data_IF_033916170217
#
_entry.id   IF_033916170217
#
_cell.length_a   1.000
_cell.length_b   1.000
_cell.length_c   1.000
_cell.angle_alpha   90.00
_cell.angle_beta   90.00
_cell.angle_gamma   90.00
#
_symmetry.space_group_name_H-M   'P 1'
#
loop_
_entity.id
_entity.type
_entity.pdbx_description
1 polymer ?
#
# COMPACT_ATOMS: atom_id res chain seq x y z
N UNK A 1 17.51 -1.53 11.87
CA UNK A 1 16.98 -3.07 10.78
C UNK A 1 15.68 -2.76 10.48
N UNK A 2 15.41 -1.55 9.62
CA UNK A 2 14.24 -1.43 9.40
C UNK A 2 13.67 -0.59 8.16
N UNK A 3 14.25 -1.36 6.92
CA UNK A 3 14.77 -0.92 5.66
C UNK A 3 13.17 -1.67 5.24
N UNK A 4 12.26 -2.80 5.45
CA UNK A 4 11.46 -3.45 4.92
C UNK A 4 9.91 -2.23 5.31
N UNK A 5 9.94 -1.56 6.34
CA UNK A 5 8.93 -0.91 6.94
C UNK A 5 8.26 0.17 5.96
N UNK A 6 10.01 1.01 5.43
CA UNK A 6 9.84 1.98 4.36
C UNK A 6 8.93 1.69 3.28
N UNK A 7 9.46 0.30 2.59
CA UNK A 7 8.57 -0.26 1.72
C UNK A 7 6.98 -0.69 1.61
N UNK A 8 7.16 -1.24 3.01
CA UNK A 8 5.48 -1.26 3.35
C UNK A 8 4.47 -0.31 3.16
N UNK A 9 5.30 0.77 4.43
CA UNK A 9 4.52 2.00 3.69
C UNK A 9 4.10 2.68 2.43
N UNK A 10 5.05 2.65 1.62
CA UNK A 10 4.97 2.91 -0.09
C UNK A 10 3.98 1.81 -0.42
N UNK A 11 3.82 0.41 -0.29
CA UNK A 11 2.81 -0.23 -1.28
C UNK A 11 1.46 0.77 -0.85
N UNK A 12 1.61 0.64 0.53
CA UNK A 12 0.30 0.94 1.63
C UNK A 12 -0.68 2.31 0.23
N UNK A 13 0.50 3.49 0.44
CA UNK A 13 -0.08 4.90 0.56
C UNK A 13 0.03 4.82 -1.46
N UNK A 14 0.51 3.97 -2.11
CA UNK A 14 0.74 3.85 -4.02
C UNK A 14 -0.54 3.34 -4.09
N UNK A 15 -1.33 2.55 -3.33
CA UNK A 15 -2.84 2.08 -3.42
C UNK A 15 -2.24 0.67 -3.86
N UNK A 16 -1.09 0.37 -3.91
CA UNK A 16 -0.73 -1.36 -4.25
C UNK A 16 -1.96 -2.23 -2.91
N UNK A 17 -2.74 -3.43 -2.95
CA UNK A 17 -2.79 -3.77 -2.05
C UNK A 17 -1.55 -5.13 -1.40
N UNK A 18 -1.45 -4.78 -0.08
CA UNK A 18 -0.18 -5.55 0.57
C UNK A 18 -1.35 -6.43 1.80
N UNK A 19 -0.74 -7.61 1.48
CA UNK A 19 -0.82 -9.12 2.19
C UNK A 19 0.46 -8.95 3.45
N UNK A 20 -0.15 -9.35 4.48
CA UNK A 20 0.39 -9.88 5.57
C UNK A 20 0.37 -11.60 6.02
N UNK A 21 1.52 -11.76 5.97
CA UNK A 21 1.24 -13.75 6.33
C UNK A 21 1.84 -13.95 7.57
N UNK A 22 1.78 -14.59 7.96
CA UNK A 22 2.33 -15.44 9.10
C UNK A 22 2.14 -16.37 9.66
N UNK A 23 2.81 -17.31 10.34
CA UNK A 23 2.17 -18.71 11.50
C UNK A 23 1.72 -18.09 12.60
N UNK A 24 1.32 -17.21 13.26
CA UNK A 24 0.67 -16.54 14.36
C UNK A 24 -0.06 -15.75 14.24
N UNK A 25 -1.50 -15.72 14.37
CA UNK A 25 -2.67 -14.92 13.95
C UNK A 25 -3.10 -13.58 14.79
N UNK A 26 -2.38 -13.80 15.99
CA UNK A 26 -2.60 -12.79 17.01
C UNK A 26 -1.43 -11.63 16.71
N UNK A 27 -0.13 -12.19 15.98
CA UNK A 27 0.96 -11.36 15.35
C UNK A 27 0.07 -10.72 13.99
N UNK A 28 -0.37 -11.51 13.01
CA UNK A 28 -0.95 -11.02 12.05
C UNK A 28 -2.00 -9.85 12.20
N UNK A 29 -2.73 -10.41 12.56
CA UNK A 29 -4.05 -9.12 13.48
C UNK A 29 -3.50 -8.13 13.87
N UNK A 30 -2.73 -8.05 14.81
CA UNK A 30 -1.64 -7.03 15.40
C UNK A 30 -0.84 -6.23 14.84
N UNK A 31 -0.29 -6.81 13.52
CA UNK A 31 0.13 -6.22 12.05
C UNK A 31 -0.50 -5.31 11.43
N UNK A 32 -1.91 -5.90 11.10
CA UNK A 32 -2.74 -5.39 10.08
C UNK A 32 -3.15 -4.25 10.91
N UNK A 33 -3.44 -4.10 11.95
CA UNK A 33 -4.46 -2.96 12.75
C UNK A 33 -2.95 -2.00 12.92
N UNK A 34 -1.64 -2.39 12.80
CA UNK A 34 -0.79 -1.41 12.87
C UNK A 34 -0.86 -0.85 11.83
N UNK A 35 -0.99 -1.42 10.48
CA UNK A 35 -0.51 -0.94 9.18
C UNK A 35 -2.04 -0.27 8.54
N UNK A 36 -3.07 -0.51 9.25
CA UNK A 36 -4.89 0.04 9.05
C UNK A 36 -4.27 1.51 9.24
N UNK A 37 -4.10 2.59 10.20
CA UNK A 37 -3.23 3.69 10.69
C UNK A 37 -2.72 4.23 9.47
N UNK A 38 -2.00 3.80 8.84
CA UNK A 38 -1.37 4.27 6.89
C UNK A 38 -2.00 4.25 5.64
N UNK A 39 -3.22 3.53 6.42
CA UNK A 39 -4.38 3.42 4.67
C UNK A 39 -4.79 4.71 4.45
N UNK A 40 -4.32 5.38 3.14
CA UNK A 40 -5.76 6.77 3.05
C UNK A 40 -6.61 6.05 2.63
N UNK A 41 -7.72 6.97 3.30
CA UNK A 41 -9.25 6.64 2.98
C UNK A 41 -9.61 4.70 3.16
N UNK A 42 -9.28 4.64 4.57
CA UNK A 42 -9.81 3.14 4.94
C UNK A 42 -11.58 2.68 3.98
N UNK A 43 -12.31 3.66 3.78
CA UNK A 43 -14.03 3.66 3.81
C UNK A 43 -14.34 4.04 5.16
N UNK A 44 -15.98 3.73 4.92
CA UNK A 44 -16.45 4.39 5.91
C UNK A 44 -16.48 3.73 7.55
N UNK A 45 -15.97 2.14 7.42
CA UNK A 45 -16.31 1.56 8.44
C UNK A 45 -14.77 0.47 8.20
N UNK A 46 -13.77 0.95 7.92
CA UNK A 46 -12.53 0.20 7.28
C UNK A 46 -12.79 -1.28 6.50
N UNK A 47 -13.81 -1.16 5.43
CA UNK A 47 -13.84 -1.75 4.01
C UNK A 47 -12.59 -2.39 3.28
N UNK A 48 -11.59 -1.51 3.50
CA UNK A 48 -10.24 -1.96 2.22
C UNK A 48 -9.19 -2.85 3.20
N UNK A 49 -10.10 -3.14 4.58
CA UNK A 49 -8.79 -4.04 5.57
C UNK A 49 -9.59 -5.57 5.77
N UNK A 50 -9.29 -6.69 5.10
CA UNK A 50 -9.26 -7.74 5.63
C UNK A 50 -8.51 -8.38 6.94
N UNK A 51 -8.77 -8.36 8.09
CA UNK A 51 -7.66 -8.73 9.11
C UNK A 51 -7.04 -10.11 9.36
N UNK A 52 -8.18 -10.95 9.01
CA UNK A 52 -7.44 -12.37 8.43
C UNK A 52 -8.70 -13.24 7.44
N UNK A 53 -8.10 -13.88 6.22
CA UNK A 53 -8.74 -14.16 5.14
C UNK A 53 -8.44 -15.61 5.42
N UNK A 54 -9.68 -16.39 5.13
CA UNK A 54 -10.10 -18.09 5.51
C UNK A 54 -10.12 -18.12 4.26
N UNK A 55 -10.53 -17.77 2.70
CA UNK A 55 -10.74 -17.87 1.94
C UNK A 55 -9.70 -17.81 0.69
N UNK A 56 -9.32 -18.52 -0.53
CA UNK A 56 -8.81 -18.36 -1.53
C UNK A 56 -8.75 -16.92 -2.23
N UNK A 57 -7.85 -15.86 -2.37
CA UNK A 57 -7.78 -14.82 -2.42
C UNK A 57 -7.83 -14.76 -4.12
N UNK A 58 -9.80 -14.20 -4.20
CA UNK A 58 -9.58 -13.65 -5.94
C UNK A 58 -9.41 -12.62 -6.30
N UNK A 59 -9.35 -11.97 -7.81
CA UNK A 59 -8.76 -10.63 -7.98
C UNK A 59 -10.12 -9.77 -7.50
N UNK A 60 -11.16 -10.17 -7.73
CA UNK A 60 -12.18 -8.92 -6.84
C UNK A 60 -11.93 -8.34 -5.93
N UNK A 61 -11.40 -9.07 -5.33
CA UNK A 61 -10.89 -9.18 -3.69
C UNK A 61 -9.99 -7.90 -3.43
N UNK A 62 -8.81 -8.20 -4.61
CA UNK A 62 -8.10 -6.97 -4.62
C UNK A 62 -8.32 -5.67 -4.76
N UNK A 63 -9.55 -5.68 -5.27
CA UNK A 63 -10.48 -4.20 -5.82
C UNK A 63 -11.13 -3.63 -4.72
N UNK A 64 -11.05 -4.69 -3.78
CA UNK A 64 -11.72 -4.18 -2.38
C UNK A 64 -10.88 -4.18 -1.27
N UNK A 65 -9.77 -5.11 -0.92
CA UNK A 65 -9.24 -4.81 -0.05
C UNK A 65 -7.74 -4.57 -0.21
N UNK A 66 -7.22 -3.29 0.33
CA UNK A 66 -5.79 -2.89 0.12
C UNK A 66 -5.06 -3.23 1.64
N UNK A 67 -5.58 -3.85 2.44
CA UNK A 67 -4.69 -4.57 3.60
C UNK A 67 -5.20 -6.11 3.87
N UNK A 68 -4.77 -7.11 4.14
CA UNK A 68 -5.27 -8.53 3.74
C UNK A 68 -3.76 -9.19 5.07
N UNK A 69 -4.55 -9.83 6.11
CA UNK A 69 -4.04 -10.42 6.92
C UNK A 69 -4.02 -11.94 6.41
N UNK A 70 -3.29 -13.15 5.95
CA UNK A 70 -3.65 -14.28 6.30
C UNK A 70 -2.66 -15.38 7.20
N UNK A 71 -3.19 -16.17 7.56
CA UNK A 71 -2.67 -16.97 8.68
C UNK A 71 -2.62 -18.26 8.07
N UNK A 72 -1.26 -18.69 8.35
CA UNK A 72 -0.21 -19.82 7.78
C UNK A 72 -0.60 -20.78 8.30
N UNK A 73 -1.71 -21.70 8.48
CA UNK A 73 -1.31 -23.14 9.21
C UNK A 73 -1.43 -24.18 8.36
N UNK A 74 -1.30 -25.61 9.22
CA UNK A 74 -0.81 -26.53 8.63
C UNK A 74 -2.04 -27.34 7.68
N UNK A 75 -3.14 -26.37 7.26
CA UNK A 75 -4.88 -27.19 6.76
C UNK A 75 -4.19 -27.01 5.43
N UNK A 76 -4.82 -27.93 4.76
CA UNK A 76 -5.14 -27.62 2.92
C UNK A 76 -5.41 -26.54 3.33
N UNK A 77 -6.74 -25.74 3.50
CA UNK A 77 -7.14 -24.45 2.98
C UNK A 77 -6.01 -23.15 3.35
N UNK A 78 -5.06 -23.33 3.92
CA UNK A 78 -4.18 -22.54 3.86
C UNK A 78 -2.91 -22.29 2.76
N UNK A 79 -2.85 -24.03 2.11
CA UNK A 79 -2.08 -23.96 1.12
C UNK A 79 -2.19 -23.43 -0.51
N UNK A 80 -4.05 -23.47 -0.45
CA UNK A 80 -4.73 -22.52 -1.69
C UNK A 80 -4.71 -21.27 -1.34
N UNK A 81 -5.38 -20.90 -0.25
CA UNK A 81 -5.05 -19.32 0.10
C UNK A 81 -3.63 -18.95 -0.36
N UNK A 82 -2.38 -19.79 -0.03
CA UNK A 82 -0.85 -19.29 -0.34
C UNK A 82 -0.91 -19.52 -1.86
N UNK A 83 -1.16 -20.27 -2.22
CA UNK A 83 -1.55 -20.22 -3.65
C UNK A 83 -1.99 -19.53 -4.53
N UNK A 84 -2.63 -19.06 -4.11
CA UNK A 84 -3.36 -17.60 -4.85
C UNK A 84 -2.67 -16.39 -4.40
N UNK A 85 -2.40 -16.10 -3.18
CA UNK A 85 -1.62 -14.94 -2.64
C UNK A 85 -0.04 -15.08 -4.41
N UNK A 86 0.72 -15.95 -4.42
CA UNK A 86 1.54 -16.42 -5.55
C UNK A 86 1.41 -16.25 -6.76
N UNK A 87 -0.09 -16.11 -6.89
CA UNK A 87 -0.37 -16.18 -8.40
C UNK A 87 -0.48 -14.81 -9.13
N UNK A 88 -1.13 -14.44 -7.57
CA UNK A 88 -0.86 -13.05 -8.16
C UNK A 88 -0.19 -11.70 -7.41
N UNK A 89 1.14 -12.02 -7.08
CA UNK A 89 2.12 -11.49 -6.50
C UNK A 89 2.62 -10.43 -7.03
N UNK A 90 2.38 -10.55 -8.81
CA UNK A 90 2.71 -8.79 -9.67
C UNK A 90 2.30 -8.05 -8.98
N UNK A 91 0.59 -7.85 -8.88
CA UNK A 91 -0.55 -7.21 -8.57
C UNK A 91 -0.54 -6.94 -6.95
N UNK A 92 0.20 -7.46 -5.97
CA UNK A 92 -0.24 -6.96 -4.82
C UNK A 92 1.70 -7.20 -3.83
N UNK A 93 1.76 -6.43 -3.20
CA UNK A 93 2.76 -6.72 -1.81
C UNK A 93 2.77 -8.04 -1.02
N UNK A 94 3.59 -8.27 -0.56
CA UNK A 94 3.66 -9.26 0.07
C UNK A 94 4.96 -9.52 1.55
N UNK A 95 4.32 -9.43 2.55
CA UNK A 95 5.08 -9.02 3.86
C UNK A 95 4.92 -10.70 4.47
N UNK A 96 5.93 -11.25 4.60
CA UNK A 96 6.06 -12.40 5.79
C UNK A 96 6.65 -12.54 6.94
N UNK A 97 5.79 -12.13 7.96
CA UNK A 97 6.41 -12.05 9.44
C UNK A 97 7.26 -13.31 9.90
N UNK A 98 6.88 -14.48 9.34
CA UNK A 98 7.79 -15.76 10.01
C UNK A 98 9.71 -15.40 8.81
N UNK A 99 9.10 -15.21 8.50
CA UNK A 99 10.97 -15.23 7.21
C UNK A 99 11.40 -13.26 7.61
N UNK A 100 10.21 -12.73 7.86
CA UNK A 100 10.89 -11.47 7.68
C UNK A 100 11.02 -10.59 6.16
N UNK A 101 10.55 -11.14 5.61
CA UNK A 101 10.76 -10.64 4.10
C UNK A 101 9.35 -9.96 3.77
N UNK A 102 9.85 -8.60 2.82
CA UNK A 102 8.84 -8.06 2.00
C UNK A 102 9.25 -8.00 0.26
N UNK A 103 7.96 -8.79 -0.49
CA UNK A 103 8.26 -8.92 -1.75
C UNK A 103 7.20 -7.59 -1.82
N UNK A 104 7.92 -7.05 -2.57
CA UNK A 104 7.45 -4.96 -3.14
C UNK A 104 7.98 -4.49 -4.20
N UNK A 105 7.80 -4.02 -4.85
CA UNK A 105 8.58 -2.68 -5.84
C UNK A 105 9.37 -2.29 -4.94
N UNK A 106 10.88 -1.98 -5.02
CA UNK A 106 11.76 -0.81 -4.37
C UNK A 106 11.15 0.85 -4.51
N UNK A 107 11.29 1.12 -3.60
CA UNK A 107 11.11 1.91 -3.11
C UNK A 107 12.74 3.34 -2.85
N UNK A 108 12.94 4.00 -3.36
CA UNK A 108 14.41 4.82 -3.61
C UNK A 108 14.53 6.07 -2.71
N UNK A 109 12.61 6.42 -2.34
CA UNK A 109 13.03 7.67 -1.88
C UNK A 109 13.42 8.29 -0.66
N UNK A 110 13.04 9.58 0.28
CA UNK A 110 13.47 10.14 1.24
C UNK A 110 12.00 10.13 1.99
N UNK A 111 10.88 10.39 1.18
CA UNK A 111 9.95 10.83 1.94
C UNK A 111 9.48 10.03 2.81
N UNK A 112 8.95 8.79 3.23
CA UNK A 112 8.54 7.93 3.79
C UNK A 112 9.89 7.34 4.88
N UNK A 113 11.26 8.19 5.07
CA UNK A 113 12.11 7.77 6.05
C UNK A 113 11.44 8.60 7.34
N UNK A 114 10.67 10.07 7.29
CA UNK A 114 10.14 10.14 8.62
C UNK A 114 8.67 8.97 9.28
N UNK A 115 8.41 8.50 8.54
CA UNK A 115 7.02 7.48 8.73
C UNK A 115 7.43 6.37 9.50
N UNK A 116 8.84 5.54 8.74
CA UNK A 116 8.95 4.43 9.19
C UNK A 116 10.15 4.37 10.19
N UNK A 117 10.57 5.67 10.79
CA UNK A 117 11.51 5.68 11.72
C UNK A 117 11.09 5.62 12.99
N UNK A 118 10.47 4.61 13.64
CA UNK A 118 10.43 4.55 15.39
C UNK A 118 10.74 5.16 16.21
N UNK A 119 12.29 5.84 15.86
CA UNK A 119 13.08 6.57 17.05
C UNK A 119 13.11 8.04 16.96
N UNK A 120 11.92 7.93 16.31
CA UNK A 120 11.47 9.82 16.76
C UNK A 120 10.82 9.49 18.07
N UNK A 121 11.73 10.71 18.93
CA UNK A 121 11.30 10.29 20.11
C UNK A 121 9.81 10.26 21.07
N UNK A 122 9.29 10.06 20.01
CA UNK A 122 8.04 9.60 20.75
C UNK A 122 7.47 8.06 21.14
N UNK A 123 7.80 7.83 22.50
CA UNK A 123 7.50 6.42 23.07
C UNK A 123 5.49 6.99 22.61
N UNK A 124 5.14 5.17 22.58
CA UNK A 124 3.80 5.53 21.48
C UNK A 124 2.71 6.10 22.22
N UNK A 125 1.44 6.31 21.23
CA UNK A 125 0.48 6.81 21.98
C UNK A 125 0.35 7.67 21.12
N UNK A 126 -0.76 8.88 21.49
CA UNK A 126 -1.12 9.94 21.07
C UNK A 126 -0.62 10.70 20.34
N UNK A 127 0.58 11.01 20.60
CA UNK A 127 1.38 11.53 20.00
C UNK A 127 2.17 10.97 18.90
N UNK A 128 2.45 10.14 19.14
CA UNK A 128 3.02 9.41 17.77
C UNK A 128 1.67 9.30 16.93
N UNK A 129 0.29 9.29 17.12
CA UNK A 129 -1.06 9.22 15.99
C UNK A 129 -1.08 11.01 15.31
N UNK A 130 -0.65 11.39 16.25
CA UNK A 130 -0.46 13.12 15.83
C UNK A 130 0.49 13.26 15.08
N UNK A 131 1.84 12.81 15.17
CA UNK A 131 2.99 13.15 14.51
C UNK A 131 2.86 12.05 12.91
N UNK A 132 2.22 11.24 12.97
CA UNK A 132 1.95 10.39 11.56
C UNK A 132 0.78 11.18 10.88
N UNK A 133 -0.06 11.71 11.50
CA UNK A 133 -1.38 12.44 10.66
C UNK A 133 -0.63 13.96 10.02
N UNK A 134 0.34 14.50 11.18
CA UNK A 134 1.31 15.47 10.23
C UNK A 134 1.85 15.36 9.30
N UNK A 135 2.59 14.01 9.82
CA UNK A 135 3.60 13.69 8.06
C UNK A 135 2.75 13.20 7.31
N UNK A 136 1.44 12.27 7.23
CA UNK A 136 0.97 12.52 6.18
C UNK A 136 0.52 13.77 5.29
N UNK A 137 -0.01 14.86 6.04
CA UNK A 137 -1.18 16.30 6.21
C UNK A 137 0.03 16.77 5.32
N UNK A 138 1.63 16.74 5.40
CA UNK A 138 2.21 17.11 4.46
C UNK A 138 2.80 16.33 3.51
N UNK A 139 2.69 15.30 3.59
CA UNK A 139 2.50 14.91 2.05
C UNK A 139 1.96 15.33 0.90
N UNK A 140 -0.04 14.96 1.86
CA UNK A 140 -0.97 15.39 0.74
C UNK A 140 -0.96 16.82 0.22
N UNK A 141 -0.31 17.72 1.50
CA UNK A 141 -0.21 18.96 1.13
C UNK A 141 1.96 19.63 -0.17
N UNK A 142 2.19 18.79 0.12
CA UNK A 142 3.19 18.54 -1.55
C UNK A 142 2.50 18.14 -2.24
N UNK A 143 1.83 16.92 -2.59
CA UNK A 143 0.86 16.41 -3.59
C UNK A 143 0.14 17.76 -4.02
N UNK A 144 -1.00 17.82 -3.44
CA UNK A 144 -1.17 19.30 -3.51
C UNK A 144 -0.55 20.43 -4.29
N UNK A 145 0.39 21.40 -3.84
CA UNK A 145 0.98 21.83 -4.30
C UNK A 145 1.31 21.68 -5.59
N UNK A 146 2.10 20.09 -6.08
CA UNK A 146 2.91 19.72 -6.86
C UNK A 146 1.20 19.57 -8.19
N UNK A 147 0.44 19.34 -7.93
CA UNK A 147 -1.21 19.07 -8.67
C UNK A 147 -1.75 20.70 -8.93
N UNK A 148 -1.58 21.76 -8.38
CA UNK A 148 -1.61 23.00 -8.62
C UNK A 148 -0.76 23.69 -9.45
N UNK A 149 0.28 22.99 -9.42
CA UNK A 149 1.43 23.75 -9.92
C UNK A 149 1.96 23.80 -11.65
N UNK A 150 1.52 22.05 -11.41
CA UNK A 150 1.52 21.25 -13.01
C UNK A 150 -0.03 21.48 -13.31
N UNK A 151 -0.70 21.74 -12.69
CA UNK A 151 -2.11 22.16 -13.15
C UNK A 151 -1.93 23.52 -14.31
N UNK A 152 -0.89 24.43 -13.87
CA UNK A 152 -0.50 25.51 -14.14
C UNK A 152 0.22 25.67 -15.59
N UNK A 153 0.84 24.54 -16.03
CA UNK A 153 1.60 24.62 -17.09
C UNK A 153 0.90 23.53 -18.02
N UNK A 154 0.00 23.79 -18.94
CA UNK A 154 -1.03 23.16 -19.49
C UNK A 154 -2.48 24.10 -20.43
N UNK A 155 -2.19 25.52 -20.53
CA UNK A 155 -2.25 25.81 -21.32
C UNK A 155 -1.40 26.32 -22.82
N UNK A 156 -1.62 26.18 -23.94
CA UNK A 156 -0.76 26.23 -24.90
C UNK A 156 0.01 24.96 -25.29
N UNK A 157 -0.25 23.46 -25.57
CA UNK A 157 0.14 23.01 -26.55
C UNK A 157 -0.65 22.49 -27.73
N UNK A 158 -0.48 22.30 -28.54
CA UNK A 158 -1.42 20.93 -29.67
C UNK A 158 -2.34 21.51 -30.17
N UNK A 159 -2.90 22.88 -30.34
CA UNK A 159 -3.55 22.72 -31.44
C UNK A 159 -2.99 22.61 -32.67
N UNK A 160 -4.24 20.89 -32.75
CA UNK A 160 -4.17 20.22 -34.34
C UNK A 160 -4.62 21.21 -35.64
N UNK A 161 -2.43 21.36 -36.42
CA UNK A 161 -2.19 21.42 -37.48
C UNK A 161 -2.86 19.82 -37.90
N UNK A 162 -4.54 20.09 -38.43
CA UNK A 162 -4.42 18.58 -39.24
C UNK A 162 -3.83 19.19 -40.94
N UNK A 163 -3.44 18.13 -41.75
CA UNK A 163 -3.59 18.17 -42.97
C UNK A 163 -2.93 16.59 -42.99
N UNK A 164 -4.41 16.19 -43.51
CA UNK A 164 -4.36 15.04 -44.23
C UNK A 164 -3.75 14.88 -45.73
N UNK A 165 -3.04 13.93 -46.29
CA UNK A 165 -3.01 14.31 -47.74
C UNK A 165 -3.18 12.88 -47.84
N UNK A 166 -4.29 12.51 -48.75
CA UNK A 166 -5.13 11.41 -49.49
C UNK A 166 -3.74 10.62 -50.43
N UNK A 167 -3.39 9.42 -50.14
CA UNK A 167 -2.94 8.76 -51.15
C UNK A 167 -4.28 7.68 -52.20
N UNK A 168 -4.06 8.05 -52.80
CA UNK A 168 -4.78 7.33 -54.29
C UNK A 168 -4.69 7.48 -55.46
N UNK A 169 -4.29 6.79 -56.58
CA UNK A 169 -4.24 6.49 -57.44
C UNK A 169 -2.80 6.38 -57.40
#
# INVERSE_FOLDING_TARGET
HLSFSQHAIFCLLSGRPLVVVGGDESLVRKQVDGLSLLLPSPGSDGSAVMPCLTTPLQLSDLLTWRLIGIHRSSSSLSSTILLSVTRYSRYLALLDLDQKTLQSPTYSGSLLSQLADPHTGFRGGLTYLLHLESCLAALANKVLLHTLLAGGVGTERDCLHAQGSFSSE
#
